data_IF_948924629382
#
_entry.id   IF_948924629382
#
_cell.length_a   1.000
_cell.length_b   1.000
_cell.length_c   1.000
_cell.angle_alpha   90.00
_cell.angle_beta   90.00
_cell.angle_gamma   90.00
#
_symmetry.space_group_name_H-M   'P 1'
#
loop_
_entity.id
_entity.type
_entity.pdbx_description
1 polymer ?
#
# COMPACT_ATOMS: atom_id res chain seq x y z
N UNK A 1 -7.07 1.06 -2.43
CA UNK A 1 -6.45 1.91 -3.47
C UNK A 1 -7.46 2.86 -4.34
N UNK A 2 -8.17 3.82 -3.60
CA UNK A 2 -8.71 4.93 -4.84
C UNK A 2 -8.24 5.09 -5.73
N UNK A 3 -9.42 4.76 -6.79
CA UNK A 3 -9.20 5.78 -8.46
C UNK A 3 -8.71 6.92 -8.13
N UNK A 4 -9.65 8.07 -7.55
CA UNK A 4 -9.23 9.39 -7.06
C UNK A 4 -8.03 10.13 -6.46
N UNK A 5 -7.38 9.14 -5.56
CA UNK A 5 -5.79 8.95 -5.44
C UNK A 5 -4.65 9.41 -6.51
N UNK A 6 -4.90 8.29 -7.22
CA UNK A 6 -4.48 7.93 -7.85
C UNK A 6 -4.49 8.83 -9.55
N UNK A 7 -5.71 9.86 -9.65
CA UNK A 7 -5.51 10.31 -10.94
C UNK A 7 -5.25 12.25 -10.11
N UNK A 8 -5.24 12.19 -8.80
CA UNK A 8 -4.86 13.86 -8.57
C UNK A 8 -3.54 13.49 -8.11
N UNK A 9 -2.64 12.34 -7.81
CA UNK A 9 -1.06 11.90 -8.19
C UNK A 9 -1.07 12.22 -9.40
N UNK A 10 -1.50 11.83 -10.38
CA UNK A 10 -1.11 11.72 -11.75
C UNK A 10 -1.31 13.25 -12.25
N UNK A 11 -1.99 13.93 -11.72
CA UNK A 11 -2.26 15.33 -12.33
C UNK A 11 -1.32 16.80 -11.48
N UNK A 12 -0.93 16.30 -10.25
CA UNK A 12 -0.01 17.01 -9.60
C UNK A 12 1.63 16.72 -9.97
N UNK A 13 1.85 15.94 -10.94
CA UNK A 13 3.20 15.66 -11.20
C UNK A 13 2.93 16.34 -12.67
N UNK A 14 2.28 16.03 -13.34
CA UNK A 14 1.98 16.96 -14.82
C UNK A 14 1.82 18.28 -14.41
N UNK A 15 1.29 19.01 -13.43
CA UNK A 15 1.59 20.52 -12.65
C UNK A 15 2.99 20.74 -12.53
N UNK A 16 3.63 19.83 -11.61
CA UNK A 16 5.14 20.16 -11.54
C UNK A 16 5.97 20.02 -12.62
N UNK A 17 5.63 19.13 -13.43
CA UNK A 17 6.54 19.17 -14.61
C UNK A 17 6.15 20.49 -15.32
N UNK A 18 4.67 21.10 -15.45
CA UNK A 18 4.82 21.71 -16.16
C UNK A 18 5.31 23.15 -15.53
N UNK A 19 5.72 23.35 -14.31
CA UNK A 19 6.00 24.36 -13.52
C UNK A 19 7.34 24.31 -13.80
N UNK A 20 8.22 23.59 -13.19
CA UNK A 20 9.46 23.16 -13.98
C UNK A 20 10.16 23.60 -15.76
N UNK A 21 9.11 22.90 -16.05
CA UNK A 21 9.22 23.28 -17.91
C UNK A 21 9.62 25.05 -17.99
N UNK A 22 8.35 25.31 -17.29
CA UNK A 22 8.51 27.09 -17.05
C UNK A 22 9.88 28.02 -16.47
N UNK A 23 10.13 27.46 -15.66
CA UNK A 23 11.45 27.90 -15.05
C UNK A 23 12.68 27.59 -15.87
N UNK A 24 12.69 26.18 -16.33
CA UNK A 24 13.38 25.99 -16.97
C UNK A 24 13.78 26.57 -18.70
N UNK A 25 12.65 27.19 -18.94
CA UNK A 25 12.32 28.28 -20.15
C UNK A 25 12.84 29.66 -20.26
N UNK A 26 12.39 30.18 -18.89
CA UNK A 26 12.68 31.59 -18.07
C UNK A 26 14.30 31.72 -17.96
N UNK A 27 15.16 30.80 -16.90
CA UNK A 27 16.37 30.57 -17.00
C UNK A 27 17.43 30.51 -17.99
N UNK A 28 16.95 29.67 -19.03
CA UNK A 28 17.34 29.89 -20.72
C UNK A 28 17.33 31.11 -21.53
N UNK A 29 16.13 31.69 -21.23
CA UNK A 29 15.84 33.39 -21.53
C UNK A 29 16.93 34.28 -20.72
N UNK A 30 17.37 34.02 -19.60
CA UNK A 30 17.98 35.13 -19.18
C UNK A 30 19.32 34.70 -19.14
N UNK A 31 20.17 33.75 -19.51
CA UNK A 31 20.92 33.28 -20.18
C UNK A 31 21.66 33.70 -21.55
N UNK A 32 20.93 33.52 -22.19
CA UNK A 32 20.81 34.42 -23.28
C UNK A 32 20.92 35.61 -23.60
N UNK A 33 20.03 36.30 -22.33
CA UNK A 33 20.12 37.91 -22.83
C UNK A 33 21.87 38.08 -21.64
N UNK A 34 22.59 37.07 -21.41
CA UNK A 34 23.91 37.64 -20.55
C UNK A 34 23.40 38.36 -19.32
N UNK A 35 22.38 37.98 -18.26
CA UNK A 35 21.77 38.54 -17.40
C UNK A 35 21.59 37.69 -16.27
N UNK A 36 22.63 37.16 -15.97
CA UNK A 36 21.94 35.59 -15.00
C UNK A 36 21.46 35.93 -13.44
N UNK A 37 21.29 37.48 -13.09
CA UNK A 37 20.82 37.80 -12.02
C UNK A 37 19.03 38.25 -12.15
N UNK A 38 18.38 37.51 -12.95
CA UNK A 38 16.96 37.14 -13.44
C UNK A 38 16.07 36.84 -11.91
N UNK A 39 15.28 37.71 -10.82
CA UNK A 39 14.72 36.68 -9.92
C UNK A 39 13.51 36.03 -10.75
N UNK A 40 13.41 34.67 -10.15
CA UNK A 40 12.14 34.37 -11.22
C UNK A 40 10.71 34.86 -10.76
N UNK A 41 9.66 34.98 -11.90
CA UNK A 41 8.51 35.53 -11.40
C UNK A 41 7.79 35.44 -10.46
N UNK A 42 7.02 35.38 -9.15
CA UNK A 42 6.30 34.82 -8.60
C UNK A 42 5.18 33.78 -8.80
N UNK A 43 4.72 33.80 -10.00
CA UNK A 43 3.25 33.35 -10.48
C UNK A 43 4.13 31.73 -10.76
N UNK A 44 5.55 31.26 -10.92
CA UNK A 44 5.56 30.31 -11.06
C UNK A 44 6.16 29.32 -9.78
N UNK A 45 6.63 30.62 -8.81
CA UNK A 45 6.40 30.01 -7.63
C UNK A 45 5.36 29.52 -7.00
N UNK A 46 4.18 30.46 -7.33
CA UNK A 46 3.10 29.99 -6.68
C UNK A 46 2.42 28.69 -7.28
N UNK A 47 2.69 28.52 -8.27
CA UNK A 47 2.14 27.44 -9.28
C UNK A 47 3.36 25.77 -9.08
N UNK A 48 4.33 26.00 -8.67
CA UNK A 48 5.36 25.15 -8.10
C UNK A 48 4.42 24.84 -7.06
N UNK A 49 4.54 25.65 -5.86
CA UNK A 49 4.14 25.64 -4.42
C UNK A 49 2.40 25.13 -4.15
N UNK A 50 1.13 25.42 -5.63
CA UNK A 50 -0.07 24.64 -5.19
C UNK A 50 -0.14 23.28 -5.90
N UNK A 51 1.02 23.00 -6.88
CA UNK A 51 1.48 21.48 -7.29
C UNK A 51 1.83 20.23 -6.50
N UNK A 52 2.49 21.15 -5.25
CA UNK A 52 3.33 20.34 -4.25
C UNK A 52 2.09 19.73 -3.35
N UNK A 53 1.35 21.34 -2.71
CA UNK A 53 0.19 20.72 -2.00
C UNK A 53 -0.39 20.01 -2.35
N UNK A 54 -1.29 19.92 -3.82
CA UNK A 54 -1.83 19.17 -4.44
C UNK A 54 -1.12 17.63 -4.26
N UNK A 55 -0.07 17.84 -4.76
CA UNK A 55 0.77 16.22 -4.35
C UNK A 55 1.02 15.69 -3.35
N UNK A 56 0.85 16.18 -2.14
CA UNK A 56 1.18 15.84 -0.13
C UNK A 56 -0.29 15.03 -0.33
N UNK A 57 -1.20 16.06 -1.00
CA UNK A 57 -2.83 15.54 -0.72
C UNK A 57 -3.49 14.11 -1.22
N UNK A 58 -2.57 14.05 -2.89
CA UNK A 58 -2.83 12.91 -3.23
C UNK A 58 -2.08 11.82 -3.02
N UNK A 59 -1.01 12.06 -2.47
CA UNK A 59 -0.48 10.94 -1.97
C UNK A 59 -0.85 10.76 -0.54
N UNK A 60 -0.98 11.24 0.32
CA UNK A 60 -1.90 11.12 1.61
C UNK A 60 -3.36 10.20 1.38
N UNK A 61 -4.02 10.55 0.78
CA UNK A 61 -5.26 10.12 0.50
C UNK A 61 -5.01 8.60 -0.74
N UNK A 62 -3.90 8.19 -1.11
CA UNK A 62 -3.15 6.95 -1.33
C UNK A 62 -2.99 6.06 -0.45
N UNK A 63 -2.17 6.50 0.45
CA UNK A 63 -1.86 5.68 1.77
C UNK A 63 -2.60 5.00 2.02
N UNK A 64 -2.16 3.19 2.50
CA UNK A 64 -3.20 2.23 2.72
C UNK A 64 -3.53 2.81 4.19
N UNK A 65 -4.97 2.21 4.54
CA UNK A 65 -5.50 2.11 5.88
C UNK A 65 -4.28 1.91 6.95
N UNK A 66 -4.46 2.38 8.18
CA UNK A 66 -3.03 2.35 8.86
C UNK A 66 -3.90 0.71 9.67
N UNK A 67 -2.75 -0.10 9.86
CA UNK A 67 -3.16 -1.34 10.50
C UNK A 67 -3.37 -0.96 11.71
N UNK A 68 -4.51 -1.35 12.41
CA UNK A 68 -4.25 -1.17 14.14
C UNK A 68 -3.07 -2.60 14.23
N UNK A 69 -2.58 -2.19 15.19
CA UNK A 69 -1.20 -2.99 16.26
C UNK A 69 -2.13 -3.43 17.50
N UNK A 70 -3.11 -3.21 17.63
CA UNK A 70 -3.71 -3.83 18.97
C UNK A 70 -3.89 -5.60 18.60
N UNK A 71 -2.68 -6.19 19.40
CA UNK A 71 -2.97 -7.58 19.16
C UNK A 71 -4.62 -8.17 19.77
N UNK A 72 -5.19 -7.87 20.72
CA UNK A 72 -6.63 -7.68 21.38
C UNK A 72 -7.92 -7.70 19.92
N UNK A 73 -7.55 -6.86 18.93
CA UNK A 73 -8.43 -6.84 17.99
C UNK A 73 -8.20 -7.25 17.22
N UNK A 74 -7.13 -8.22 16.72
CA UNK A 74 -6.93 -9.31 15.76
C UNK A 74 -7.01 -10.53 16.20
N UNK A 75 -6.90 -10.52 18.15
CA UNK A 75 -7.29 -12.13 18.36
C UNK A 75 -8.67 -12.38 18.48
N UNK A 76 -9.57 -10.89 18.13
CA UNK A 76 -11.18 -11.27 18.07
C UNK A 76 -11.45 -11.85 16.27
N UNK A 77 -10.89 -11.23 15.51
CA UNK A 77 -11.04 -11.91 14.17
C UNK A 77 -10.96 -13.43 13.90
N UNK A 78 -9.96 -13.66 14.55
CA UNK A 78 -9.83 -15.37 14.81
C UNK A 78 -9.84 -16.39 15.41
N UNK A 79 -10.96 -17.49 15.13
CA UNK A 79 -11.60 -18.28 15.96
C UNK A 79 -10.81 -19.31 17.23
N UNK A 80 -11.43 -19.65 17.73
CA UNK A 80 -10.43 -20.48 18.67
C UNK A 80 -9.80 -21.52 18.39
N UNK A 81 -10.97 -22.57 17.18
CA UNK A 81 -10.38 -23.74 16.72
C UNK A 81 -9.24 -23.25 15.77
N UNK A 82 -8.57 -21.98 15.17
CA UNK A 82 -7.57 -21.58 14.39
C UNK A 82 -6.43 -22.13 15.12
N UNK A 83 -6.46 -21.20 16.90
CA UNK A 83 -5.27 -20.61 17.48
C UNK A 83 -5.49 -21.95 18.06
N UNK A 84 -6.26 -23.02 18.05
CA UNK A 84 -6.33 -24.48 18.71
C UNK A 84 -5.71 -25.40 18.21
N UNK A 85 -5.74 -25.13 17.40
CA UNK A 85 -5.16 -26.41 16.10
C UNK A 85 -3.68 -26.94 16.11
N UNK A 86 -2.96 -26.67 16.97
CA UNK A 86 -1.58 -27.03 17.77
C UNK A 86 -1.04 -28.02 16.48
N UNK A 87 -0.93 -26.98 15.10
CA UNK A 87 -0.60 -27.77 13.99
C UNK A 87 0.98 -28.62 14.42
N UNK A 88 1.30 -27.96 15.46
CA UNK A 88 2.98 -28.36 15.73
C UNK A 88 2.90 -30.28 16.56
N UNK A 89 1.40 -30.57 16.99
CA UNK A 89 1.09 -31.68 17.87
C UNK A 89 -0.22 -32.55 16.65
N UNK A 90 -0.02 -31.98 15.77
CA UNK A 90 -1.03 -32.38 14.56
C UNK A 90 -0.23 -33.86 13.79
N UNK A 91 0.20 -34.76 14.54
CA UNK A 91 0.53 -36.19 14.35
C UNK A 91 -0.05 -36.80 13.37
N UNK A 92 0.18 -37.09 12.52
CA UNK A 92 -0.42 -37.67 11.51
C UNK A 92 -1.21 -39.56 11.85
N UNK A 93 -0.27 -39.91 12.86
CA UNK A 93 -0.64 -40.92 13.40
C UNK A 93 -2.22 -40.83 13.83
N UNK A 94 -2.40 -40.05 14.49
CA UNK A 94 -4.18 -40.37 14.42
C UNK A 94 -5.49 -40.10 13.90
N UNK A 95 -5.32 -40.08 12.75
CA UNK A 95 -5.71 -40.11 11.87
C UNK A 95 -5.33 -41.47 10.90
N UNK A 96 -4.34 -41.95 10.93
CA UNK A 96 -4.05 -43.60 10.69
C UNK A 96 -4.60 -44.71 11.82
N UNK A 97 -4.53 -44.52 12.85
CA UNK A 97 -5.12 -45.13 13.71
C UNK A 97 -6.72 -45.29 13.73
N UNK A 98 -7.24 -44.38 13.40
CA UNK A 98 -8.98 -44.10 13.72
C UNK A 98 -9.33 -45.00 12.48
N UNK A 99 -8.54 -44.74 10.78
CA UNK A 99 -8.77 -45.56 9.95
C UNK A 99 -8.42 -47.11 9.63
N UNK A 100 -7.54 -47.44 10.79
CA UNK A 100 -7.03 -48.90 10.95
C UNK A 100 -7.64 -49.43 12.03
N UNK A 101 -8.02 -48.53 12.87
CA UNK A 101 -9.07 -49.74 14.03
C UNK A 101 -10.72 -50.01 13.50
N UNK A 102 -11.27 -48.84 13.17
CA UNK A 102 -12.29 -49.00 12.21
C UNK A 102 -12.36 -49.94 11.03
N UNK A 103 -11.24 -50.17 10.26
CA UNK A 103 -11.26 -51.35 9.00
C UNK A 103 -11.05 -52.89 9.86
N UNK A 104 -10.31 -52.97 11.28
CA UNK A 104 -10.00 -53.96 12.05
C UNK A 104 -11.60 -54.37 12.35
N UNK A 105 -12.26 -53.38 12.95
CA UNK A 105 -13.70 -53.81 13.18
C UNK A 105 -14.74 -54.18 12.45
N UNK A 106 -14.21 -53.82 11.31
CA UNK A 106 -15.73 -53.99 10.50
C UNK A 106 -15.39 -55.23 9.69
N UNK A 107 -14.30 -55.71 9.87
CA UNK A 107 -13.61 -57.16 9.01
C UNK A 107 -13.79 -58.34 10.28
N UNK A 108 -13.85 -58.08 11.68
CA UNK A 108 -14.36 -59.00 12.64
C UNK A 108 -15.73 -59.28 12.82
N UNK A 109 -16.79 -58.40 12.41
CA UNK A 109 -18.23 -58.53 12.35
C UNK A 109 -18.34 -59.28 11.32
N UNK A 110 -17.92 -59.78 10.37
CA UNK A 110 -17.95 -60.47 8.85
C UNK A 110 -17.77 -61.74 9.07
N UNK A 111 -16.91 -62.90 10.13
CA UNK A 111 -16.81 -63.87 10.54
C UNK A 111 -17.61 -64.48 11.85
#
# INVERSE_FOLDING_TARGET
MSLFGRTLLTVAILLLLHAAYSTYEHLSHLKALGRPEGALPQDIVIEAFVSLVIGILGASLNAPELKEITWRSEMRKRKIDEMDSRLSFANWRFHVCFFSFAFECYSLRQI
#
